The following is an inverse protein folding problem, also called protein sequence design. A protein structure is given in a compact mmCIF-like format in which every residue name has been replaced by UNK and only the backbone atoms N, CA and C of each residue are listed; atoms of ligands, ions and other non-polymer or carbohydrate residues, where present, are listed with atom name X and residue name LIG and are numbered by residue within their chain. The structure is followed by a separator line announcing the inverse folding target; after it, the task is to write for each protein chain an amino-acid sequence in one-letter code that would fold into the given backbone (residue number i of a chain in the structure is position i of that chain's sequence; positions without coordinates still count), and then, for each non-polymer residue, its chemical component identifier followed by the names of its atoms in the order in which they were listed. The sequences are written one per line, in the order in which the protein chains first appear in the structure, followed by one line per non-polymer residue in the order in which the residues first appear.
data_IF_001429880638
#
_entry.id   IF_001429880638
#
_cell.length_a   1.000
_cell.length_b   1.000
_cell.length_c   1.000
_cell.angle_alpha   90.00
_cell.angle_beta   90.00
_cell.angle_gamma   90.00
#
_symmetry.space_group_name_H-M   'P 1'
#
loop_
_entity.id
_entity.type
_entity.pdbx_description
1 polymer ?
#
# COMPACT_ATOMS: atom_id res chain seq x y z
N UNK A 1 -27.98 18.96 -49.91
CA UNK A 1 -28.02 19.74 -48.70
C UNK A 1 -27.83 19.04 -47.60
N UNK A 2 -26.42 19.33 -46.56
CA UNK A 2 -25.39 17.83 -45.53
C UNK A 2 -26.73 17.44 -44.86
N UNK A 3 -26.53 15.74 -44.20
CA UNK A 3 -27.02 15.29 -43.42
C UNK A 3 -26.11 16.00 -42.25
N UNK A 4 -25.99 16.29 -41.34
CA UNK A 4 -25.47 16.93 -40.00
C UNK A 4 -25.24 15.30 -39.22
N UNK A 5 -24.48 14.61 -39.62
CA UNK A 5 -24.35 13.63 -38.25
C UNK A 5 -24.11 14.30 -37.04
N UNK A 6 -24.79 14.70 -36.41
CA UNK A 6 -24.13 14.98 -34.70
C UNK A 6 -23.55 13.75 -34.31
N UNK A 7 -22.52 14.30 -33.66
CA UNK A 7 -21.51 13.47 -33.64
C UNK A 7 -21.20 13.77 -31.77
N UNK A 8 -21.78 12.69 -31.77
CA UNK A 8 -22.11 12.96 -30.04
C UNK A 8 -20.31 12.67 -29.39
N UNK A 9 -19.88 13.93 -29.17
CA UNK A 9 -18.14 13.99 -28.47
C UNK A 9 -18.89 13.14 -27.16
N UNK A 10 -18.63 11.88 -26.65
CA UNK A 10 -17.92 11.37 -25.71
C UNK A 10 -16.98 11.91 -24.93
N UNK A 11 -16.95 12.53 -24.03
CA UNK A 11 -15.82 13.14 -23.37
C UNK A 11 -15.42 11.79 -22.74
N UNK A 12 -14.08 11.33 -22.98
CA UNK A 12 -13.59 9.78 -22.50
C UNK A 12 -12.88 9.92 -21.24
N UNK A 13 -14.10 10.12 -20.23
CA UNK A 13 -13.58 9.53 -18.68
C UNK A 13 -12.62 8.41 -18.60
N UNK A 14 -11.87 7.73 -19.56
CA UNK A 14 -11.45 6.48 -19.15
C UNK A 14 -9.96 6.20 -19.08
N UNK A 15 -9.41 5.44 -18.61
CA UNK A 15 -7.70 5.35 -18.41
C UNK A 15 -7.42 3.84 -18.62
N UNK A 16 -6.41 3.77 -19.50
CA UNK A 16 -6.11 2.64 -20.32
C UNK A 16 -5.13 1.88 -18.69
N UNK A 17 -5.06 0.11 -19.09
CA UNK A 17 -4.05 -0.11 -18.03
C UNK A 17 -3.64 -1.61 -18.52
N UNK A 18 -3.09 -2.67 -17.77
CA UNK A 18 -2.25 -3.57 -18.80
C UNK A 18 -2.71 -4.93 -17.70
N UNK A 19 -2.96 -6.07 -18.36
CA UNK A 19 -2.95 -7.16 -17.92
C UNK A 19 -1.47 -7.89 -18.51
N UNK A 20 -0.93 -8.72 -17.37
CA UNK A 20 0.07 -9.63 -17.69
C UNK A 20 -0.44 -10.59 -17.20
N UNK A 21 -0.43 -11.66 -18.14
CA UNK A 21 -1.25 -13.39 -17.96
C UNK A 21 0.36 -13.91 -17.30
N UNK A 22 -0.18 -14.84 -16.57
CA UNK A 22 0.87 -15.89 -16.44
C UNK A 22 1.44 -16.72 -17.62
N UNK A 23 0.61 -17.23 -18.11
CA UNK A 23 1.30 -17.93 -19.51
C UNK A 23 1.68 -17.12 -20.53
N UNK A 24 3.02 -17.81 -20.38
CA UNK A 24 3.69 -17.15 -21.93
C UNK A 24 3.40 -16.86 -23.19
N UNK A 25 2.57 -17.81 -23.33
CA UNK A 25 2.24 -17.55 -24.96
C UNK A 25 0.80 -16.49 -25.16
N UNK A 26 0.57 -16.20 -23.72
CA UNK A 26 -0.74 -15.12 -23.99
C UNK A 26 -0.08 -13.76 -23.88
N UNK A 27 -0.06 -13.35 -25.17
CA UNK A 27 0.38 -11.63 -25.15
C UNK A 27 -0.31 -10.73 -24.13
N UNK A 28 0.76 -9.61 -23.45
CA UNK A 28 0.01 -8.78 -22.70
C UNK A 28 -1.41 -7.49 -23.49
N UNK A 29 -2.28 -7.83 -22.89
CA UNK A 29 -3.68 -7.16 -23.14
C UNK A 29 -3.63 -5.65 -22.56
N UNK A 30 -4.14 -5.00 -23.47
CA UNK A 30 -4.40 -3.66 -22.73
C UNK A 30 -5.78 -3.68 -22.72
N UNK A 31 -6.44 -2.91 -21.62
CA UNK A 31 -7.40 -3.20 -21.20
C UNK A 31 -7.96 -1.17 -20.62
N UNK A 32 -9.11 -1.49 -20.68
CA UNK A 32 -9.76 0.15 -20.38
C UNK A 32 -10.66 0.03 -19.23
N UNK A 33 -11.01 1.03 -18.48
CA UNK A 33 -11.53 1.25 -17.18
C UNK A 33 -12.13 2.61 -17.12
N UNK A 34 -13.17 3.19 -16.62
CA UNK A 34 -13.25 4.03 -16.31
C UNK A 34 -12.99 5.25 -14.97
N UNK A 35 -12.94 6.08 -15.58
CA UNK A 35 -12.05 7.20 -14.27
C UNK A 35 -13.22 7.56 -13.32
N UNK A 36 -14.18 7.19 -13.51
CA UNK A 36 -15.26 7.36 -12.34
C UNK A 36 -15.46 6.99 -10.64
N UNK A 37 -15.03 8.15 -10.32
CA UNK A 37 -14.87 7.51 -8.40
C UNK A 37 -14.16 7.89 -7.55
N UNK A 38 -12.47 8.27 -8.73
CA UNK A 38 -11.83 8.77 -8.08
C UNK A 38 -10.94 7.85 -6.92
N UNK A 39 -10.18 8.14 -5.76
CA UNK A 39 -9.30 7.25 -5.38
C UNK A 39 -10.41 6.23 -3.96
N UNK A 40 -11.54 6.98 -3.29
CA UNK A 40 -12.30 6.85 -2.46
C UNK A 40 -13.71 5.11 -3.53
N UNK A 41 -13.30 5.19 -4.66
CA UNK A 41 -14.67 4.64 -5.35
C UNK A 41 -13.87 3.79 -6.70
N UNK A 42 -12.25 3.71 -6.53
CA UNK A 42 -11.09 3.37 -7.91
C UNK A 42 -11.65 1.59 -8.50
N UNK A 43 -12.29 2.17 -9.93
CA UNK A 43 -12.53 1.23 -10.63
C UNK A 43 -11.33 -0.18 -10.88
N UNK A 44 -9.95 0.17 -10.54
CA UNK A 44 -9.05 -0.57 -10.72
C UNK A 44 -9.11 -1.58 -9.69
N UNK A 45 -8.95 -1.41 -8.70
CA UNK A 45 -9.19 -2.48 -7.63
C UNK A 45 -10.17 -2.93 -7.39
N UNK A 46 -11.62 -2.59 -8.03
CA UNK A 46 -12.86 -3.71 -8.10
C UNK A 46 -12.97 -4.48 -9.57
N UNK A 47 -12.00 -4.06 -10.45
CA UNK A 47 -12.04 -4.93 -11.38
C UNK A 47 -10.85 -5.93 -11.53
N UNK A 48 -9.93 -5.76 -10.59
CA UNK A 48 -8.62 -6.78 -10.20
C UNK A 48 -9.49 -7.56 -8.92
N UNK A 49 -10.10 -8.01 -8.25
CA UNK A 49 -10.94 -8.04 -7.36
C UNK A 49 -11.74 -9.09 -8.20
N UNK A 50 -12.98 -8.61 -9.19
CA UNK A 50 -13.99 -9.39 -9.66
C UNK A 50 -13.40 -10.27 -10.42
N UNK A 51 -11.80 -9.52 -11.37
CA UNK A 51 -11.59 -10.47 -11.54
C UNK A 51 -10.40 -12.23 -11.36
N UNK A 52 -10.03 -12.27 -10.33
CA UNK A 52 -9.78 -13.27 -9.37
C UNK A 52 -10.74 -14.04 -8.72
N UNK A 53 -11.84 -13.06 -8.25
CA UNK A 53 -12.81 -13.70 -7.90
C UNK A 53 -13.17 -14.78 -9.03
N UNK A 54 -13.84 -14.31 -9.99
CA UNK A 54 -14.38 -15.28 -11.46
C UNK A 54 -13.04 -16.09 -11.54
N UNK A 55 -12.12 -16.49 -11.81
CA UNK A 55 -10.57 -17.28 -12.18
C UNK A 55 -10.79 -17.92 -10.98
N UNK A 56 -10.83 -18.20 -9.73
CA UNK A 56 -11.06 -19.09 -8.71
C UNK A 56 -12.29 -19.58 -8.56
N UNK A 57 -13.78 -19.31 -9.31
CA UNK A 57 -14.90 -19.99 -9.35
C UNK A 57 -15.01 -21.19 -10.73
N UNK A 58 -14.31 -20.38 -11.54
CA UNK A 58 -14.34 -21.45 -12.60
C UNK A 58 -13.35 -22.85 -12.69
N UNK A 59 -12.91 -23.23 -11.44
CA UNK A 59 -12.23 -24.37 -11.26
C UNK A 59 -12.22 -25.39 -10.55
N UNK A 60 -13.47 -25.47 -9.64
CA UNK A 60 -13.81 -26.40 -8.93
C UNK A 60 -14.47 -27.33 -9.26
N UNK A 61 -14.03 -27.93 -8.49
CA UNK A 61 -15.37 -29.60 -9.06
C UNK A 61 -16.47 -29.10 -7.96
N UNK A 62 -17.71 -29.25 -8.00
CA UNK A 62 -18.83 -29.31 -7.17
C UNK A 62 -18.43 -30.05 -5.52
N UNK A 63 -17.90 -31.64 -6.15
CA UNK A 63 -17.23 -32.03 -4.98
C UNK A 63 -16.45 -31.30 -3.33
N UNK A 64 -15.65 -31.02 -3.93
CA UNK A 64 -14.57 -29.91 -3.49
C UNK A 64 -14.95 -28.42 -3.24
N UNK A 65 -15.88 -28.26 -3.69
CA UNK A 65 -16.28 -27.27 -3.38
C UNK A 65 -17.67 -27.16 -2.09
N UNK A 66 -18.42 -28.55 -2.28
CA UNK A 66 -18.56 -28.90 -0.79
C UNK A 66 -17.93 -29.37 0.47
N UNK A 67 -16.69 -29.93 -0.37
CA UNK A 67 -15.58 -29.96 1.00
C UNK A 67 -14.69 -28.78 1.52
N UNK A 68 -15.01 -28.09 0.57
CA UNK A 68 -13.98 -26.93 1.32
C UNK A 68 -14.86 -26.01 1.82
N UNK A 69 -16.16 -25.72 1.91
CA UNK A 69 -17.12 -25.16 2.75
C UNK A 69 -17.71 -25.96 3.65
N UNK A 70 -17.73 -27.15 4.07
CA UNK A 70 -17.57 -27.96 5.27
C UNK A 70 -16.28 -27.80 5.95
N UNK A 71 -14.89 -27.88 5.62
CA UNK A 71 -13.72 -26.88 6.19
C UNK A 71 -13.90 -25.70 6.97
N UNK A 72 -14.36 -24.55 5.84
CA UNK A 72 -13.86 -22.97 6.27
C UNK A 72 -15.27 -23.24 7.28
N UNK A 73 -16.18 -24.12 7.88
CA UNK A 73 -17.08 -23.90 8.57
C UNK A 73 -17.04 -24.61 10.12
N UNK A 74 -15.78 -25.77 9.33
CA UNK A 74 -14.84 -26.42 10.91
C UNK A 74 -14.09 -25.60 11.47
N UNK A 75 -13.37 -24.57 10.45
CA UNK A 75 -12.93 -23.67 11.35
C UNK A 75 -12.84 -22.31 11.65
N UNK A 76 -13.97 -21.92 11.09
CA UNK A 76 -14.89 -20.25 11.87
C UNK A 76 -15.60 -21.20 13.16
N UNK A 77 -16.27 -22.10 13.49
CA UNK A 77 -16.69 -22.80 14.74
C UNK A 77 -15.39 -23.20 15.69
N UNK A 78 -14.29 -23.53 14.77
CA UNK A 78 -13.13 -23.76 16.25
C UNK A 78 -12.21 -21.89 16.27
N UNK A 79 -12.69 -21.01 15.61
CA UNK A 79 -12.72 -19.30 15.62
C UNK A 79 -13.68 -18.89 16.67
N UNK A 80 -14.82 -19.78 17.29
CA UNK A 80 -15.52 -19.00 18.29
C UNK A 80 -17.00 -18.51 17.16
N UNK A 81 -16.93 -18.97 16.21
CA UNK A 81 -18.21 -18.46 15.53
C UNK A 81 -19.83 -19.14 15.53
N UNK A 82 -20.40 -19.38 15.88
CA UNK A 82 -22.04 -19.30 16.10
C UNK A 82 -22.99 -20.89 14.97
N UNK A 83 -22.05 -21.52 15.68
CA UNK A 83 -22.78 -23.09 14.35
C UNK A 83 -24.53 -22.55 14.06
N UNK A 84 -25.26 -22.34 14.52
CA UNK A 84 -26.72 -21.59 14.00
C UNK A 84 -26.25 -20.42 12.66
N UNK A 85 -25.73 -20.08 13.33
CA UNK A 85 -25.67 -19.07 11.98
C UNK A 85 -25.08 -19.04 10.79
N UNK A 86 -23.25 -19.89 11.29
CA UNK A 86 -22.86 -20.51 9.51
C UNK A 86 -23.64 -21.68 9.15
N UNK A 87 -24.43 -22.46 9.65
CA UNK A 87 -25.39 -23.08 8.93
C UNK A 87 -26.26 -22.40 7.84
N UNK A 88 -26.69 -21.16 8.23
CA UNK A 88 -27.79 -20.58 7.63
C UNK A 88 -26.80 -20.12 6.02
N UNK A 89 -25.86 -19.88 6.12
CA UNK A 89 -24.65 -19.11 4.95
C UNK A 89 -24.90 -20.52 4.08
N UNK A 90 -25.01 -20.39 2.95
CA UNK A 90 -25.23 -21.20 1.68
C UNK A 90 -23.59 -21.24 1.19
N UNK A 91 -23.08 -22.82 1.10
CA UNK A 91 -22.04 -23.26 0.26
C UNK A 91 -21.17 -22.13 -0.43
N UNK A 92 -22.38 -21.57 -1.63
CA UNK A 92 -21.55 -21.10 -2.30
C UNK A 92 -20.93 -19.46 -1.89
N UNK A 93 -21.65 -19.12 -0.69
CA UNK A 93 -21.69 -17.95 0.14
C UNK A 93 -20.68 -17.88 0.74
N UNK A 94 -20.32 -19.49 1.41
CA UNK A 94 -19.04 -19.03 2.08
C UNK A 94 -17.91 -19.26 1.38
N UNK A 95 -18.20 -19.83 0.21
CA UNK A 95 -16.98 -20.08 -0.96
C UNK A 95 -16.63 -18.58 -1.23
N UNK A 96 -17.88 -18.04 -1.72
CA UNK A 96 -17.49 -16.97 -1.68
C UNK A 96 -17.04 -15.41 -1.28
N UNK A 97 -17.12 -15.76 0.38
CA UNK A 97 -16.80 -14.99 1.79
C UNK A 97 -15.00 -15.98 1.31
N UNK A 98 -14.98 -17.10 1.13
CA UNK A 98 -13.11 -17.37 1.87
C UNK A 98 -12.62 -17.32 0.31
N UNK A 99 -13.07 -16.98 -0.61
CA UNK A 99 -12.35 -16.60 -2.25
C UNK A 99 -13.11 -15.10 -2.57
N UNK A 100 -13.13 -14.47 -1.48
CA UNK A 100 -13.31 -12.90 -1.58
C UNK A 100 -11.74 -12.76 -1.22
N UNK A 101 -11.09 -12.29 -2.51
CA UNK A 101 -10.29 -12.55 -2.40
C UNK A 101 -9.10 -10.87 -2.15
N UNK A 102 -9.10 -11.04 -1.62
CA UNK A 102 -7.51 -9.87 -1.10
C UNK A 102 -6.90 -9.36 -2.62
N UNK A 103 -6.49 -8.12 -2.98
CA UNK A 103 -6.26 -7.81 -4.19
C UNK A 103 -4.72 -7.28 -3.13
N UNK A 104 -3.74 -8.01 -3.85
CA UNK A 104 -2.52 -7.63 -2.93
C UNK A 104 -1.92 -6.03 -4.34
N UNK A 105 -1.52 -5.44 -3.70
CA UNK A 105 -1.01 -4.34 -4.62
C UNK A 105 0.14 -4.02 -4.20
N UNK A 106 1.09 -4.06 -5.37
CA UNK A 106 2.60 -4.02 -5.39
C UNK A 106 2.90 -2.58 -5.87
N UNK A 107 3.61 -1.07 -5.21
CA UNK A 107 3.81 -0.40 -5.89
C UNK A 107 5.16 -0.68 -6.58
N UNK A 108 5.03 -0.17 -7.98
CA UNK A 108 6.45 -0.42 -8.90
C UNK A 108 6.95 0.83 -8.46
N UNK A 109 6.22 2.09 -8.73
CA UNK A 109 6.94 3.32 -8.20
C UNK A 109 6.19 4.14 -7.79
N UNK A 110 6.85 5.03 -6.66
CA UNK A 110 6.17 5.94 -6.22
C UNK A 110 6.09 7.21 -6.88
N UNK A 111 4.76 7.81 -6.75
CA UNK A 111 4.56 8.98 -6.79
C UNK A 111 5.50 10.10 -6.45
N UNK A 112 6.43 11.19 -6.93
CA UNK A 112 7.35 11.90 -6.69
C UNK A 112 7.42 12.74 -8.03
N UNK A 113 8.05 14.16 -6.69
CA UNK A 113 8.70 15.40 -7.54
C UNK A 113 9.24 14.94 -8.57
N UNK A 114 10.41 14.29 -9.26
CA UNK A 114 11.27 13.54 -10.06
C UNK A 114 10.41 12.77 -11.09
N UNK A 115 9.25 12.01 -11.04
CA UNK A 115 8.41 11.68 -11.90
C UNK A 115 6.90 12.01 -12.24
N UNK A 116 7.04 13.35 -11.88
CA UNK A 116 5.92 14.32 -11.98
C UNK A 116 4.53 13.98 -11.39
N UNK A 117 5.00 13.57 -9.86
CA UNK A 117 4.52 13.01 -8.59
C UNK A 117 3.22 11.53 -9.67
N UNK A 118 3.98 10.76 -10.51
CA UNK A 118 2.91 9.20 -11.17
C UNK A 118 4.07 8.45 -11.11
N UNK A 119 2.95 7.72 -9.70
CA UNK A 119 2.92 6.15 -9.37
C UNK A 119 2.38 5.16 -10.70
N UNK A 120 3.29 3.99 -10.27
CA UNK A 120 2.30 2.43 -11.18
C UNK A 120 2.35 1.64 -9.83
N UNK A 121 1.45 1.29 -10.03
CA UNK A 121 1.11 -0.18 -9.39
C UNK A 121 0.78 -1.25 -9.72
N UNK A 122 0.77 -2.37 -9.32
CA UNK A 122 0.60 -3.49 -9.69
C UNK A 122 -0.32 -4.55 -9.22
N UNK A 123 -1.48 -5.07 -9.41
CA UNK A 123 -2.53 -5.30 -8.83
C UNK A 123 -2.31 -7.15 -8.94
N UNK A 124 -2.27 -8.18 -7.62
CA UNK A 124 -1.62 -9.39 -7.78
C UNK A 124 -2.93 -10.13 -6.95
N UNK A 125 -2.94 -11.35 -7.02
CA UNK A 125 -4.03 -11.90 -5.70
C UNK A 125 -3.11 -12.75 -4.97
N UNK A 126 -3.63 -12.47 -3.66
CA UNK A 126 -2.68 -12.65 -2.65
C UNK A 126 -2.95 -13.97 -1.74
N UNK A 127 -3.59 -14.65 -3.07
CA UNK A 127 -3.23 -16.26 -2.20
C UNK A 127 -2.93 -16.99 -3.85
N UNK A 128 -2.10 -16.42 -4.93
CA UNK A 128 -1.71 -16.89 -5.88
C UNK A 128 -0.57 -18.22 -5.57
N UNK A 129 0.11 -17.86 -4.27
CA UNK A 129 1.03 -18.91 -3.73
C UNK A 129 0.30 -20.19 -2.88
N UNK A 130 -1.13 -19.67 -1.88
CA UNK A 130 -1.62 -21.00 -1.91
C UNK A 130 -2.54 -21.73 -2.91
N UNK A 131 -2.65 -21.00 -3.80
CA UNK A 131 -3.40 -21.29 -5.32
C UNK A 131 -1.96 -22.40 -5.79
N UNK A 132 -1.32 -22.17 -6.40
CA UNK A 132 -0.20 -23.58 -6.44
C UNK A 132 0.02 -22.38 -7.86
N UNK A 133 -0.65 -21.25 -8.00
CA UNK A 133 -0.57 -20.74 -9.57
C UNK A 133 1.19 -20.60 -10.20
N UNK A 134 0.94 -20.73 -10.99
CA UNK A 134 2.95 -20.33 -11.50
C UNK A 134 3.27 -19.29 -11.26
N UNK A 135 4.43 -19.18 -11.64
CA UNK A 135 5.15 -17.62 -11.20
C UNK A 135 5.07 -16.92 -12.69
N UNK A 136 4.61 -15.60 -13.04
CA UNK A 136 4.80 -14.65 -13.81
C UNK A 136 5.73 -14.47 -14.26
N UNK A 137 6.51 -14.72 -14.84
CA UNK A 137 8.18 -14.62 -15.18
C UNK A 137 7.78 -12.69 -15.49
N UNK A 138 7.11 -12.21 -16.50
CA UNK A 138 7.09 -11.02 -16.92
C UNK A 138 6.74 -9.82 -16.35
N UNK A 139 5.88 -10.15 -14.94
CA UNK A 139 5.44 -9.42 -13.78
C UNK A 139 6.61 -9.39 -12.83
N UNK A 140 7.02 -9.96 -12.71
CA UNK A 140 8.24 -10.38 -11.53
C UNK A 140 9.27 -9.82 -11.98
N UNK A 141 10.03 -9.94 -13.30
CA UNK A 141 10.88 -8.84 -14.04
C UNK A 141 10.64 -7.48 -13.95
N UNK A 142 9.39 -6.80 -14.52
CA UNK A 142 9.28 -6.07 -14.08
C UNK A 142 9.03 -5.20 -12.94
N UNK A 143 8.64 -6.22 -12.03
CA UNK A 143 8.50 -5.64 -10.48
C UNK A 143 10.48 -5.72 -9.76
N UNK A 144 11.32 -6.58 -10.69
CA UNK A 144 12.49 -6.69 -10.05
C UNK A 144 13.25 -5.24 -10.85
N UNK A 145 12.90 -5.08 -11.90
CA UNK A 145 13.48 -3.90 -13.25
C UNK A 145 13.05 -2.41 -11.90
N UNK A 146 11.90 -2.55 -11.62
CA UNK A 146 11.31 -1.44 -10.66
C UNK A 146 12.10 -1.28 -9.30
N UNK A 147 12.65 -2.50 -8.53
CA UNK A 147 13.19 -2.36 -7.65
C UNK A 147 13.07 -2.94 -6.28
N UNK A 148 12.35 -4.25 -6.92
CA UNK A 148 12.21 -5.30 -5.98
C UNK A 148 12.33 -6.49 -6.72
N UNK A 149 13.99 -6.64 -6.02
CA UNK A 149 14.82 -7.69 -6.24
C UNK A 149 14.21 -9.13 -6.05
N UNK A 150 13.39 -8.99 -4.75
CA UNK A 150 12.80 -10.72 -4.58
C UNK A 150 11.60 -10.95 -4.98
N UNK A 151 11.04 -10.12 -6.06
CA UNK A 151 9.90 -10.30 -6.53
C UNK A 151 9.27 -11.32 -7.17
N UNK A 152 8.53 -12.15 -6.29
CA UNK A 152 7.97 -13.35 -7.56
C UNK A 152 6.50 -13.31 -7.52
N UNK A 153 6.13 -13.12 -8.51
CA UNK A 153 4.49 -13.08 -8.84
C UNK A 153 3.87 -13.85 -9.19
N UNK A 154 2.91 -14.19 -8.50
CA UNK A 154 2.43 -15.59 -8.89
C UNK A 154 0.92 -15.73 -9.46
N UNK A 155 0.93 -15.85 -11.15
CA UNK A 155 -0.35 -16.08 -11.25
C UNK A 155 -0.73 -14.22 -11.76
N UNK A 156 -2.18 -14.33 -12.73
CA UNK A 156 -2.15 -12.92 -13.57
C UNK A 156 -1.82 -11.61 -12.71
N UNK A 157 -1.31 -10.55 -13.30
CA UNK A 157 -1.55 -9.28 -12.91
C UNK A 157 -1.89 -8.62 -13.73
N UNK A 158 -2.44 -7.32 -12.66
CA UNK A 158 -2.41 -5.54 -13.55
C UNK A 158 -1.62 -4.60 -13.66
N UNK A 159 -1.40 -3.94 -14.14
CA UNK A 159 -0.75 -2.66 -13.77
C UNK A 159 -1.40 -1.89 -14.32
N UNK A 160 -1.15 -0.67 -13.55
CA UNK A 160 -1.65 0.49 -13.97
C UNK A 160 -1.32 2.26 -13.54
N UNK A 161 -1.22 3.03 -14.28
CA UNK A 161 -0.63 4.20 -13.43
C UNK A 161 -1.31 5.74 -13.35
N UNK A 162 -1.00 6.26 -12.16
CA UNK A 162 -1.71 7.79 -11.53
C UNK A 162 -1.14 8.65 -11.30
N UNK A 163 -1.41 9.61 -11.11
CA UNK A 163 -0.88 11.08 -10.82
C UNK A 163 -1.28 10.82 -8.86
N UNK A 164 -0.74 11.25 -8.30
CA UNK A 164 -0.89 11.46 -6.68
C UNK A 164 -0.34 12.69 -6.43
N UNK A 165 -1.10 13.71 -6.94
CA UNK A 165 -0.42 15.26 -6.38
C UNK A 165 -1.07 15.66 -5.02
N UNK A 166 -0.71 15.42 -3.91
CA UNK A 166 -0.48 15.70 -2.43
C UNK A 166 -0.76 17.06 -2.12
N UNK A 167 -0.09 18.18 -2.79
CA UNK A 167 0.00 19.50 -2.59
C UNK A 167 -1.02 19.59 -3.14
N UNK A 168 -1.88 19.43 -4.67
CA UNK A 168 -2.43 19.83 -5.73
C UNK A 168 -3.88 19.40 -4.87
N UNK A 169 -4.08 18.43 -4.15
CA UNK A 169 -5.13 17.65 -4.19
C UNK A 169 -5.99 16.65 -5.35
N UNK A 170 -4.90 16.46 -5.82
CA UNK A 170 -5.07 16.17 -7.66
C UNK A 170 -4.63 14.67 -7.33
N UNK A 171 -5.46 13.43 -7.58
CA UNK A 171 -5.66 11.94 -8.00
C UNK A 171 -6.20 12.22 -9.28
N UNK A 172 -5.37 11.24 -10.65
CA UNK A 172 -6.35 10.88 -11.35
C UNK A 172 -5.46 9.66 -11.83
N UNK A 173 -6.31 8.66 -12.73
CA UNK A 173 -5.81 7.37 -13.59
C UNK A 173 -5.23 8.10 -14.73
N UNK A 174 -3.80 7.65 -14.77
CA UNK A 174 -3.15 7.80 -16.47
C UNK A 174 -2.88 6.66 -17.08
N UNK A 175 -3.19 6.57 -18.75
CA UNK A 175 -2.81 5.47 -19.07
C UNK A 175 -1.56 4.75 -19.16
N UNK A 176 -1.88 3.52 -19.17
CA UNK A 176 -0.73 2.61 -19.15
C UNK A 176 -0.47 1.65 -20.13
N UNK A 177 0.23 1.81 -21.43
CA UNK A 177 0.59 0.77 -22.32
C UNK A 177 1.32 0.03 -22.04
N UNK A 178 1.04 -1.35 -23.24
CA UNK A 178 2.15 -2.68 -22.92
C UNK A 178 3.33 -2.36 -23.39
N UNK A 179 3.54 -1.36 -24.31
CA UNK A 179 4.94 -0.83 -24.18
C UNK A 179 5.96 -0.21 -22.79
N UNK A 180 5.06 0.35 -22.50
CA UNK A 180 5.58 0.33 -20.79
C UNK A 180 5.72 -0.67 -19.85
N UNK A 181 4.85 -1.70 -20.01
CA UNK A 181 4.85 -2.90 -19.65
C UNK A 181 6.41 -3.64 -20.02
N UNK A 182 6.37 -3.71 -21.18
CA UNK A 182 7.45 -4.17 -21.83
C UNK A 182 9.01 -3.49 -21.26
N UNK A 183 9.08 -2.69 -20.95
CA UNK A 183 10.26 -2.11 -20.63
C UNK A 183 11.04 -0.56 -21.31
N UNK A 184 10.20 -0.67 -22.21
CA UNK A 184 10.94 0.18 -23.60
C UNK A 184 10.67 1.96 -23.31
N UNK A 185 10.02 1.77 -21.95
CA UNK A 185 10.54 3.53 -21.47
C UNK A 185 10.73 3.68 -20.01
N UNK A 186 11.78 4.32 -19.82
CA UNK A 186 12.63 4.92 -18.95
C UNK A 186 12.04 5.44 -17.53
N UNK A 187 10.91 5.11 -17.51
CA UNK A 187 9.96 5.24 -15.81
C UNK A 187 10.63 4.25 -14.72
N UNK A 188 10.82 3.13 -15.37
CA UNK A 188 11.48 2.06 -14.34
C UNK A 188 12.59 2.45 -13.64
N UNK A 189 13.95 3.14 -14.02
CA UNK A 189 15.16 3.80 -13.56
C UNK A 189 14.44 4.59 -12.55
N UNK A 190 13.54 5.66 -12.73
CA UNK A 190 13.35 6.87 -12.39
C UNK A 190 12.87 6.10 -10.91
N UNK A 191 12.04 4.86 -10.63
CA UNK A 191 11.87 4.30 -9.47
C UNK A 191 11.95 3.23 -8.73
N UNK A 192 13.53 2.82 -9.45
CA UNK A 192 14.42 1.62 -8.83
C UNK A 192 14.89 1.88 -7.00
N UNK A 193 14.22 0.53 -6.24
CA UNK A 193 13.92 1.03 -4.83
C UNK A 193 13.19 1.69 -4.11
N UNK A 194 12.18 2.03 -4.78
CA UNK A 194 11.11 3.01 -3.90
C UNK A 194 9.87 2.31 -3.96
N UNK A 195 9.80 0.99 -4.92
CA UNK A 195 8.46 0.30 -4.66
C UNK A 195 8.71 -0.62 -3.61
N UNK A 196 7.91 -1.46 -3.25
CA UNK A 196 7.53 -2.49 -2.42
C UNK A 196 6.04 -3.02 -2.34
N UNK A 197 5.77 -3.97 -2.36
CA UNK A 197 4.47 -4.86 -1.88
C UNK A 197 3.85 -4.10 -0.36
N UNK A 198 2.34 -3.81 -0.47
CA UNK A 198 1.29 -3.47 0.27
C UNK A 198 1.04 -4.15 1.50
N UNK A 199 1.33 -5.44 1.37
CA UNK A 199 1.23 -6.82 2.49
C UNK A 199 2.55 -6.20 3.21
N UNK A 200 3.78 -6.44 2.94
CA UNK A 200 4.97 -5.91 3.57
C UNK A 200 4.51 -4.71 4.24
N UNK A 201 4.54 -3.15 3.73
CA UNK A 201 4.35 -2.23 3.91
C UNK A 201 3.17 -2.38 5.12
N UNK A 202 2.28 -3.45 4.93
CA UNK A 202 1.05 -3.28 6.21
C UNK A 202 1.35 -4.22 7.23
N UNK A 203 2.51 -4.74 6.78
CA UNK A 203 2.89 -5.99 8.42
C UNK A 203 3.65 -5.02 9.16
N UNK A 204 4.06 -4.19 8.82
CA UNK A 204 5.41 -2.98 9.48
C UNK A 204 4.32 -1.91 10.31
N UNK A 205 3.09 -2.42 10.14
CA UNK A 205 2.21 -1.31 11.69
C UNK A 205 1.03 -1.15 10.72
N UNK A 206 -0.30 -1.84 11.68
CA UNK A 206 -1.30 -1.49 11.04
C UNK A 206 -2.45 -0.47 10.75
N UNK A 207 -3.27 -0.72 9.84
CA UNK A 207 -4.18 0.56 9.83
C UNK A 207 -4.94 -0.16 7.72
N UNK A 208 -5.74 -0.58 8.27
CA UNK A 208 -6.90 -0.93 6.74
C UNK A 208 -7.73 0.26 7.06
N UNK A 209 -7.49 1.42 6.59
CA UNK A 209 -8.72 2.33 6.25
C UNK A 209 -7.37 3.60 5.99
N UNK A 210 -6.84 4.11 4.87
CA UNK A 210 -6.36 5.52 4.55
C UNK A 210 -5.58 4.89 3.25
N UNK A 211 -6.12 4.60 2.06
CA UNK A 211 -5.98 4.94 0.83
C UNK A 211 -6.30 6.36 0.57
N UNK A 212 -4.62 7.09 0.62
CA UNK A 212 -4.52 8.58 0.94
C UNK A 212 -3.25 9.46 1.34
N UNK A 213 -2.27 8.01 1.81
CA UNK A 213 -1.06 9.26 1.84
C UNK A 213 0.52 7.97 1.76
N UNK A 214 0.62 7.84 0.90
CA UNK A 214 1.99 7.37 -0.12
C UNK A 214 3.31 8.32 0.05
N UNK A 215 3.29 7.95 1.44
CA UNK A 215 5.00 8.90 1.73
C UNK A 215 5.76 8.90 1.05
N UNK A 216 6.22 10.52 0.88
CA UNK A 216 7.05 11.14 0.21
C UNK A 216 8.25 10.87 0.30
N UNK A 217 8.88 10.64 -0.98
CA UNK A 217 10.13 10.29 -1.22
C UNK A 217 11.28 10.18 -0.11
N UNK A 218 12.17 8.91 -0.48
CA UNK A 218 13.35 8.85 0.07
C UNK A 218 14.62 10.05 -0.58
N UNK A 219 14.66 11.14 -0.19
CA UNK A 219 16.15 11.71 0.09
C UNK A 219 16.35 11.42 1.03
N UNK A 220 17.73 10.47 1.16
CA UNK A 220 18.59 10.48 2.54
C UNK A 220 18.31 11.49 3.56
N UNK A 221 17.14 11.19 4.59
CA UNK A 221 16.69 11.72 5.72
C UNK A 221 18.35 12.36 6.57
N UNK A 222 18.42 13.55 6.25
CA UNK A 222 19.81 14.14 7.17
C UNK A 222 19.05 14.25 8.18
N UNK A 223 20.49 13.50 8.93
CA UNK A 223 20.41 12.75 10.36
C UNK A 223 20.58 14.61 11.07
N UNK A 224 19.83 15.04 11.81
CA UNK A 224 20.87 16.08 13.04
C UNK A 224 20.65 15.56 14.38
N UNK A 225 21.63 16.32 14.92
CA UNK A 225 21.83 15.78 16.37
C UNK A 225 21.31 16.76 17.03
N UNK A 226 20.41 16.28 18.29
CA UNK A 226 19.87 17.30 19.47
C UNK A 226 20.75 16.82 20.57
N UNK A 227 20.91 17.06 22.06
CA UNK A 227 21.35 16.49 22.81
C UNK A 227 21.20 15.36 23.37
N UNK A 228 21.56 14.74 23.53
CA UNK A 228 21.79 12.65 23.59
C UNK A 228 20.58 12.28 23.08
N UNK A 229 20.19 12.65 21.53
CA UNK A 229 19.75 12.37 20.58
C UNK A 229 19.70 12.67 19.43
N UNK A 230 19.41 11.45 18.23
CA UNK A 230 19.36 12.16 16.96
C UNK A 230 17.60 12.29 16.31
N UNK A 231 17.59 12.59 15.25
CA UNK A 231 16.43 13.12 14.16
C UNK A 231 16.69 13.53 13.24
N UNK A 232 15.27 13.25 12.64
CA UNK A 232 14.89 13.24 10.61
C UNK A 232 13.76 14.31 11.08
N UNK A 233 13.86 14.77 9.68
CA UNK A 233 12.44 15.37 9.33
C UNK A 233 11.94 15.39 7.63
N UNK A 234 10.53 14.80 7.77
CA UNK A 234 10.20 15.29 6.51
C UNK A 234 9.04 16.56 6.58
N UNK A 235 8.31 16.65 5.46
CA UNK A 235 7.41 17.92 5.04
C UNK A 235 6.30 17.50 6.41
N UNK A 236 5.98 15.71 6.67
CA UNK A 236 5.07 15.54 7.42
C UNK A 236 5.27 15.41 8.85
N UNK A 237 6.38 14.86 8.78
CA UNK A 237 6.54 14.26 10.72
C UNK A 237 8.23 14.76 10.69
N UNK A 238 8.18 14.30 12.08
CA UNK A 238 9.49 14.69 12.82
C UNK A 238 9.71 13.37 13.37
N UNK A 239 11.37 12.72 13.23
CA UNK A 239 11.20 11.08 13.88
C UNK A 239 12.60 11.55 15.07
N UNK A 240 12.94 10.85 16.05
CA UNK A 240 13.53 11.14 17.07
C UNK A 240 14.05 10.14 17.66
N UNK A 241 14.96 9.86 17.70
CA UNK A 241 15.92 8.21 18.24
C UNK A 241 16.74 8.72 19.34
N UNK A 242 16.77 7.89 20.23
CA UNK A 242 17.25 7.92 21.61
C UNK A 242 17.84 6.30 21.55
N UNK A 243 19.27 6.05 21.89
CA UNK A 243 20.11 4.46 22.33
C UNK A 243 19.46 4.66 23.50
N UNK A 244 19.39 3.68 24.31
CA UNK A 244 18.27 3.34 25.22
C UNK A 244 19.29 1.80 25.65
N UNK A 245 19.89 1.21 24.76
CA UNK A 245 20.49 0.13 25.40
C UNK A 245 19.76 -0.96 25.39
N UNK A 246 20.35 -2.43 25.41
CA UNK A 246 19.77 -3.70 25.74
C UNK A 246 18.89 -3.96 26.52
N UNK A 247 17.40 -4.55 26.40
CA UNK A 247 16.60 -4.48 27.54
C UNK A 247 15.42 -4.17 27.96
N UNK A 248 15.06 -2.64 27.02
CA UNK A 248 14.65 -1.63 27.75
C UNK A 248 13.28 -2.02 26.96
N UNK A 249 11.83 -2.37 27.71
CA UNK A 249 10.73 -2.46 27.02
C UNK A 249 9.69 -1.15 27.09
N UNK A 250 8.70 -1.83 26.85
CA UNK A 250 7.45 -0.19 26.63
C UNK A 250 7.23 -0.07 28.09
N UNK A 251 6.79 -0.97 29.03
CA UNK A 251 6.42 -0.89 30.51
C UNK A 251 7.72 0.13 31.33
N UNK A 252 9.34 0.72 30.40
CA UNK A 252 10.07 1.02 31.27
C UNK A 252 9.98 2.31 30.62
N UNK A 253 9.10 2.87 29.64
CA UNK A 253 9.36 4.41 29.21
C UNK A 253 8.14 4.81 29.01
N UNK A 254 8.14 6.15 29.35
CA UNK A 254 6.78 7.01 29.26
C UNK A 254 7.08 8.11 28.89
N UNK A 255 6.14 7.95 27.49
CA UNK A 255 6.35 9.34 26.71
C UNK A 255 4.63 10.29 26.57
N UNK A 256 5.04 11.33 26.66
CA UNK A 256 3.56 12.20 26.63
C UNK A 256 4.00 13.24 25.88
N UNK A 257 3.01 13.31 25.01
CA UNK A 257 2.68 13.98 23.90
C UNK A 257 1.78 15.36 23.99
N UNK A 258 2.16 16.74 23.79
CA UNK A 258 1.11 17.65 23.84
C UNK A 258 1.36 18.34 22.89
N UNK A 259 0.69 19.10 22.24
CA UNK A 259 0.57 19.72 20.98
C UNK A 259 1.89 20.93 20.68
N UNK A 260 2.72 21.05 21.06
CA UNK A 260 4.05 21.87 21.46
C UNK A 260 4.68 21.13 22.18
N UNK A 261 4.81 20.14 22.82
CA UNK A 261 5.72 19.64 24.11
C UNK A 261 5.74 18.42 23.92
N UNK A 262 7.30 17.84 24.39
CA UNK A 262 7.66 16.47 24.58
C UNK A 262 8.29 16.12 25.93
N UNK A 263 7.74 14.71 26.28
CA UNK A 263 8.18 14.11 27.69
C UNK A 263 8.83 13.19 27.27
N UNK A 264 10.09 12.33 27.42
CA UNK A 264 10.19 11.12 27.10
C UNK A 264 10.88 10.79 27.99
N UNK A 265 10.43 9.88 28.89
CA UNK A 265 11.20 9.24 30.39
C UNK A 265 11.60 7.83 30.48
N UNK A 266 12.72 6.71 30.39
CA UNK A 266 13.32 6.08 30.36
C UNK A 266 13.51 5.35 31.66
N UNK A 267 13.47 4.49 32.21
CA UNK A 267 13.57 3.98 33.55
C UNK A 267 13.67 4.64 34.36
N UNK A 268 12.86 5.93 34.10
CA UNK A 268 12.72 6.77 35.52
C UNK A 268 13.31 7.87 34.99
N UNK A 269 14.60 7.95 34.08
CA UNK A 269 15.44 9.22 34.02
C UNK A 269 14.99 9.88 32.63
N UNK A 270 14.66 10.76 33.00
CA UNK A 270 14.37 12.09 32.28
C UNK A 270 14.97 12.10 30.23
N UNK A 271 14.58 11.75 29.64
CA UNK A 271 15.54 11.82 28.11
C UNK A 271 15.62 12.98 27.21
N UNK A 272 13.87 13.92 28.00
CA UNK A 272 13.75 15.24 26.66
C UNK A 272 12.46 15.33 28.06
N UNK A 273 12.44 16.79 27.88
CA UNK A 273 11.62 17.51 28.20
C UNK A 273 11.36 19.18 27.97
N UNK A 274 10.67 19.27 27.16
CA UNK A 274 10.74 20.71 26.31
C UNK A 274 9.85 20.72 25.66
N UNK A 275 10.05 22.12 24.56
CA UNK A 275 8.95 22.49 23.78
C UNK A 275 9.03 22.11 22.47
N UNK A 276 8.18 21.70 21.50
CA UNK A 276 8.83 21.26 19.84
C UNK A 276 8.98 22.58 19.24
N UNK A 277 9.85 22.14 18.27
CA UNK A 277 10.28 22.90 16.99
C UNK A 277 8.74 23.67 16.64
N UNK A 278 7.82 22.93 16.36
CA UNK A 278 6.69 23.21 15.59
C UNK A 278 5.57 22.21 16.49
N UNK A 279 4.32 22.89 15.88
CA UNK A 279 3.24 22.32 16.31
C UNK A 279 2.80 20.89 15.81
N UNK A 280 2.43 19.65 16.30
CA UNK A 280 1.73 18.22 16.36
C UNK A 280 0.28 17.80 16.64
N UNK A 281 0.05 17.58 15.60
CA UNK A 281 -1.17 16.56 15.54
C UNK A 281 -1.14 15.20 16.64
N UNK A 282 -1.54 15.25 18.21
CA UNK A 282 -1.40 14.64 19.15
C UNK A 282 -1.77 13.07 18.47
N UNK A 283 -2.76 12.83 17.98
CA UNK A 283 -3.61 11.13 17.64
C UNK A 283 -2.45 10.72 16.73
N UNK A 284 -1.52 11.85 15.61
CA UNK A 284 -0.41 11.49 15.02
C UNK A 284 1.24 11.00 15.47
N UNK A 285 1.25 11.03 16.69
CA UNK A 285 2.60 10.98 17.62
C UNK A 285 2.05 9.66 17.89
N UNK A 286 3.21 8.93 17.92
CA UNK A 286 3.65 7.28 18.06
C UNK A 286 4.74 7.38 18.78
N UNK A 287 5.35 5.99 19.35
CA UNK A 287 6.55 6.19 20.02
C UNK A 287 6.62 4.28 19.74
N UNK A 288 7.82 3.67 19.97
CA UNK A 288 8.38 2.19 19.94
C UNK A 288 9.57 1.97 19.65
N UNK A 289 10.00 0.67 20.50
CA UNK A 289 11.05 0.66 20.96
C UNK A 289 12.05 -0.62 19.87
N UNK A 290 13.06 -0.26 19.40
CA UNK A 290 13.15 -0.92 18.25
C UNK A 290 14.97 -1.06 18.37
N UNK A 291 14.93 -2.75 19.24
CA UNK A 291 16.43 -3.00 18.96
C UNK A 291 16.82 -2.39 20.59
N UNK A 292 17.33 -1.84 20.60
CA UNK A 292 18.42 -1.15 21.69
C UNK A 292 17.78 0.67 21.22
N UNK A 293 16.74 0.98 20.84
CA UNK A 293 17.12 2.51 20.30
C UNK A 293 15.03 2.48 20.97
N UNK A 294 14.98 3.66 21.00
CA UNK A 294 13.64 4.22 21.61
C UNK A 294 13.35 5.17 20.37
N UNK A 295 12.32 5.38 19.12
CA UNK A 295 11.79 5.84 18.24
C UNK A 295 10.44 6.81 18.72
N UNK A 296 10.69 8.07 18.36
CA UNK A 296 9.35 8.94 18.44
C UNK A 296 9.06 9.19 17.30
N UNK A 297 7.68 9.06 17.01
CA UNK A 297 7.54 10.14 15.69
C UNK A 297 6.27 11.16 15.98
N UNK A 298 6.70 12.10 15.69
CA UNK A 298 5.55 13.48 15.65
C UNK A 298 5.10 13.61 14.38
N UNK A 299 3.80 13.82 14.28
CA UNK A 299 2.89 14.13 12.98
C UNK A 299 2.62 15.58 12.71
N UNK A 300 3.19 16.19 12.20
CA UNK A 300 3.61 17.84 11.89
C UNK A 300 2.07 18.00 11.78
N UNK A 301 1.27 19.32 12.17
CA UNK A 301 0.18 19.80 12.31
C UNK A 301 -0.05 20.86 11.17
N UNK A 302 1.29 21.33 10.46
CA UNK A 302 1.23 21.84 9.27
C UNK A 302 2.32 21.71 8.60
N UNK A 303 1.75 20.54 7.24
CA UNK A 303 2.95 20.53 6.63
C UNK A 303 3.99 21.49 6.11
N UNK A 304 5.00 21.15 5.41
CA UNK A 304 5.86 21.88 4.47
C UNK A 304 6.83 22.57 5.49
N UNK A 305 6.83 22.53 6.63
CA UNK A 305 7.38 23.64 7.60
C UNK A 305 8.57 22.70 7.97
N UNK A 306 10.11 22.78 7.71
CA UNK A 306 10.88 22.15 8.17
C UNK A 306 11.24 22.66 9.56
N UNK A 307 11.36 22.33 10.46
CA UNK A 307 11.77 22.59 11.99
C UNK A 307 13.17 22.38 12.04
N UNK A 308 13.54 24.24 12.68
CA UNK A 308 15.21 23.93 12.86
C UNK A 308 15.62 23.23 14.13
N UNK A 309 14.78 22.61 14.92
CA UNK A 309 14.99 22.00 15.93
C UNK A 309 14.09 20.93 16.53
N UNK A 310 14.22 19.84 17.00
CA UNK A 310 13.05 18.82 16.77
C UNK A 310 12.32 19.30 18.56
N UNK A 311 13.17 19.16 19.73
CA UNK A 311 12.90 20.05 21.08
C UNK A 311 13.51 21.47 21.50
N UNK A 312 13.75 22.14 21.56
CA UNK A 312 13.83 23.52 22.00
C UNK A 312 14.62 23.11 23.86
#
# INVERSE_FOLDING_TARGET
MAELIESSSTTSSDFKYVKIPSDPNLPIEQLSASKAGGLQNDEMIKLAKQYFTSTTNTQTDPEQDKAMAASIRAEAIKAGANPAQLSAVNDAALLALHNSTTCEITCLTLPVAANSKTGVSMYTDDKGRGKGLGTNVRASELARTCGNPDADIKGDAFVSRYIDDEEGDVWERVDFEVKEAQGETGWTEIGKGRGGSLSNVMQGGGGAMEMGRAQGQNAPDVVRKGDGYEWTENPEEVEIRWGVGGGVKGRDVKVKFGARKLKVEVRGEVKVEGELGGAVVIDECTWCVEGEELVVTLGKREGGTMWGVAVK
#
